data_IF_269002510744
#
_entry.id   IF_269002510744
#
_cell.length_a   1.000
_cell.length_b   1.000
_cell.length_c   1.000
_cell.angle_alpha   90.00
_cell.angle_beta   90.00
_cell.angle_gamma   90.00
#
_symmetry.space_group_name_H-M   'P 1'
#
loop_
_entity.id
_entity.type
_entity.pdbx_description
1 polymer ?
#
# COMPACT_ATOMS: atom_id res chain seq x y z
N UNK A 1 3.54 -2.38 -10.28
CA UNK A 1 3.11 -3.19 -11.68
C UNK A 1 2.96 -2.01 -13.25
N UNK A 2 2.91 -0.95 -12.69
CA UNK A 2 2.42 -0.16 -13.79
C UNK A 2 4.23 -0.05 -14.82
N UNK A 3 4.04 -0.16 -16.10
CA UNK A 3 5.28 -0.23 -17.11
C UNK A 3 5.78 0.61 -17.08
N UNK A 4 7.56 0.80 -17.09
CA UNK A 4 7.93 2.18 -17.17
C UNK A 4 8.31 2.70 -15.48
N UNK A 5 7.62 2.16 -14.34
CA UNK A 5 8.00 2.21 -13.23
C UNK A 5 9.53 1.76 -12.32
N UNK A 6 9.87 1.78 -11.50
CA UNK A 6 11.02 1.43 -10.99
C UNK A 6 10.79 0.16 -10.36
N UNK A 7 9.14 -0.56 -10.44
CA UNK A 7 8.75 -1.70 -9.81
C UNK A 7 8.95 -2.69 -10.47
N UNK A 8 8.11 -2.19 -11.71
CA UNK A 8 7.52 -3.00 -12.92
C UNK A 8 8.72 -4.06 -13.39
N UNK A 9 9.65 -3.33 -13.45
CA UNK A 9 10.98 -4.05 -14.12
C UNK A 9 11.46 -5.74 -12.93
N UNK A 10 11.38 -5.19 -11.80
CA UNK A 10 11.80 -6.09 -10.41
C UNK A 10 10.88 -7.26 -10.53
N UNK A 11 9.78 -7.49 -11.06
CA UNK A 11 8.31 -8.79 -11.21
C UNK A 11 8.66 -9.15 -13.01
N UNK A 12 9.68 -8.61 -13.73
CA UNK A 12 9.27 -8.78 -14.94
C UNK A 12 7.52 -9.32 -15.96
N UNK A 13 6.87 -7.88 -15.13
CA UNK A 13 5.40 -8.31 -15.39
C UNK A 13 5.03 -7.10 -16.05
N UNK A 14 4.57 -6.97 -17.47
CA UNK A 14 3.74 -6.09 -18.17
C UNK A 14 2.45 -6.35 -18.41
N UNK A 15 1.51 -5.96 -18.05
CA UNK A 15 0.10 -5.74 -19.19
C UNK A 15 -0.11 -5.03 -19.15
N UNK A 16 -0.73 -4.21 -20.65
CA UNK A 16 -1.13 -3.18 -21.68
C UNK A 16 -2.36 -2.36 -21.19
N UNK A 17 -3.10 -3.50 -20.49
CA UNK A 17 -4.45 -3.04 -19.90
C UNK A 17 -4.80 -2.76 -19.04
N UNK A 18 -3.77 -3.22 -18.21
CA UNK A 18 -3.21 -2.85 -16.75
C UNK A 18 -3.09 -1.46 -16.56
N UNK A 19 -2.10 -1.14 -17.30
CA UNK A 19 -1.25 0.04 -17.34
C UNK A 19 -1.96 1.33 -17.66
N UNK A 20 -3.39 1.08 -18.87
CA UNK A 20 -4.04 1.76 -19.28
C UNK A 20 -4.95 2.32 -18.31
N UNK A 21 -5.84 1.69 -17.00
CA UNK A 21 -6.34 1.83 -16.07
C UNK A 21 -5.59 2.19 -14.91
N UNK A 22 -4.27 1.94 -14.57
CA UNK A 22 -3.42 2.58 -13.44
C UNK A 22 -3.04 4.37 -13.84
N UNK A 23 -3.51 4.86 -15.34
CA UNK A 23 -3.43 6.00 -16.33
C UNK A 23 -4.54 6.85 -16.04
N UNK A 24 -5.70 6.14 -15.72
CA UNK A 24 -7.16 6.88 -15.72
C UNK A 24 -7.21 6.74 -14.31
N UNK A 25 -7.03 5.96 -13.45
CA UNK A 25 -6.71 6.06 -11.84
C UNK A 25 -6.35 7.39 -11.26
N UNK A 26 -4.75 7.42 -12.11
CA UNK A 26 -4.15 8.78 -11.70
C UNK A 26 -4.80 10.05 -11.75
N UNK A 27 -5.62 10.21 -12.63
CA UNK A 27 -6.00 11.83 -13.19
C UNK A 27 -7.77 11.39 -12.78
N UNK A 28 -8.13 10.53 -12.46
CA UNK A 28 -9.66 10.69 -11.53
C UNK A 28 -9.77 11.28 -10.67
N UNK A 29 -10.81 12.36 -10.17
CA UNK A 29 -11.15 12.93 -9.38
C UNK A 29 -12.11 12.61 -8.22
N UNK A 30 -13.07 12.08 -9.40
CA UNK A 30 -14.14 11.39 -8.65
C UNK A 30 -13.91 10.36 -7.46
N UNK A 31 -13.88 10.11 -6.17
CA UNK A 31 -13.60 9.29 -5.36
C UNK A 31 -14.13 7.44 -5.60
N UNK A 32 -15.42 7.87 -6.13
CA UNK A 32 -16.67 6.66 -6.48
C UNK A 32 -15.87 6.06 -7.39
N UNK A 33 -15.47 6.88 -8.74
CA UNK A 33 -15.23 5.90 -10.14
C UNK A 33 -14.01 5.43 -9.82
N UNK A 34 -12.71 6.17 -9.13
CA UNK A 34 -11.41 6.07 -8.79
C UNK A 34 -11.18 5.05 -7.90
N UNK A 35 -12.07 5.11 -6.91
CA UNK A 35 -12.08 3.36 -6.26
C UNK A 35 -12.63 2.22 -6.78
N UNK A 36 -13.53 2.22 -8.09
CA UNK A 36 -13.96 1.31 -9.17
C UNK A 36 -12.73 1.35 -9.93
N UNK A 37 -11.95 1.62 -10.51
CA UNK A 37 -10.84 1.51 -11.41
C UNK A 37 -9.69 0.91 -10.40
N UNK A 38 -9.73 1.32 -9.06
CA UNK A 38 -8.41 0.53 -8.10
C UNK A 38 -8.87 -0.83 -7.89
N UNK A 39 -10.81 -1.35 -7.86
CA UNK A 39 -10.84 -2.35 -8.11
C UNK A 39 -10.70 -3.46 -9.17
N UNK A 40 -10.84 -2.43 -10.59
CA UNK A 40 -10.60 -3.64 -11.58
C UNK A 40 -8.80 -3.78 -11.66
N UNK A 41 -8.04 -2.91 -11.49
CA UNK A 41 -6.62 -3.25 -10.86
C UNK A 41 -6.28 -4.39 -10.60
N UNK A 42 -6.98 -4.23 -9.19
CA UNK A 42 -6.55 -5.20 -8.18
C UNK A 42 -7.00 -6.60 -8.53
N UNK A 43 -7.83 -6.47 -9.64
CA UNK A 43 -8.77 -7.84 -9.92
C UNK A 43 -7.81 -8.54 -11.09
N UNK A 44 -7.24 -7.78 -11.48
CA UNK A 44 -6.08 -7.59 -12.98
C UNK A 44 -4.59 -8.37 -11.86
N UNK A 45 -4.32 -8.09 -11.29
CA UNK A 45 -3.15 -8.75 -10.39
C UNK A 45 -3.46 -9.37 -9.51
N UNK A 46 -4.81 -9.97 -8.98
CA UNK A 46 -4.70 -10.97 -8.70
C UNK A 46 -5.04 -12.13 -9.50
N UNK A 47 -5.85 -12.25 -10.86
CA UNK A 47 -5.68 -13.17 -12.23
C UNK A 47 -4.18 -13.63 -12.13
N UNK A 48 -3.85 -12.33 -12.60
CA UNK A 48 -2.31 -12.48 -13.14
C UNK A 48 -1.32 -13.20 -12.17
N UNK A 49 -1.70 -13.21 -11.10
CA UNK A 49 -0.41 -13.31 -10.11
C UNK A 49 0.74 -13.00 -10.50
N UNK A 50 1.57 -11.38 -10.61
CA UNK A 50 2.77 -10.89 -10.71
C UNK A 50 3.43 -11.79 -9.50
N UNK A 51 3.07 -11.17 -8.47
CA UNK A 51 3.38 -11.51 -7.08
C UNK A 51 2.54 -12.66 -5.93
N UNK A 52 3.35 -13.38 -5.15
CA UNK A 52 2.57 -13.94 -4.37
C UNK A 52 2.77 -13.62 -3.08
N UNK A 53 1.26 -13.12 -2.33
CA UNK A 53 1.30 -12.51 -1.46
C UNK A 53 1.54 -13.37 0.21
N UNK A 54 2.82 -13.76 0.75
CA UNK A 54 2.76 -14.33 1.74
C UNK A 54 2.07 -14.24 3.23
N UNK A 55 1.81 -12.75 3.22
CA UNK A 55 0.98 -12.01 4.54
C UNK A 55 1.61 -10.74 4.83
N UNK A 56 0.71 -10.01 5.84
CA UNK A 56 0.90 -8.97 6.56
C UNK A 56 0.92 -9.07 7.87
N UNK A 57 2.84 -8.82 8.40
CA UNK A 57 3.38 -9.00 9.45
C UNK A 57 2.78 -8.21 10.56
N UNK A 58 2.74 -8.18 11.78
CA UNK A 58 2.32 -7.28 12.99
C UNK A 58 3.57 -7.25 13.42
N UNK A 59 4.13 -6.42 13.90
CA UNK A 59 5.42 -6.01 14.88
C UNK A 59 4.50 -5.87 16.28
N UNK A 60 4.76 -6.81 17.06
CA UNK A 60 4.35 -6.56 18.38
C UNK A 60 5.72 -6.05 19.02
N UNK A 61 5.03 -5.16 20.00
CA UNK A 61 5.80 -3.67 20.58
C UNK A 61 5.90 -3.84 22.03
N UNK A 62 7.27 -3.70 22.49
CA UNK A 62 7.01 -3.53 24.30
C UNK A 62 7.44 -2.47 24.20
N UNK A 63 6.78 -2.26 25.86
CA UNK A 63 6.70 -0.53 26.54
C UNK A 63 7.01 -0.49 28.13
N UNK A 64 7.65 0.37 28.35
CA UNK A 64 7.75 -0.05 29.76
C UNK A 64 5.79 0.57 30.19
N UNK A 65 6.15 0.20 31.26
CA UNK A 65 4.36 0.43 32.02
C UNK A 65 3.88 1.91 32.21
N UNK A 66 5.04 2.91 32.22
CA UNK A 66 4.66 4.59 32.25
C UNK A 66 4.70 4.79 30.74
N UNK A 67 4.91 4.04 30.00
CA UNK A 67 4.47 4.96 28.66
C UNK A 67 3.40 5.19 28.28
N UNK A 68 2.78 6.05 27.61
CA UNK A 68 1.50 6.15 26.93
C UNK A 68 1.13 6.71 26.07
N UNK A 69 0.01 7.24 24.90
CA UNK A 69 -0.27 7.52 23.98
C UNK A 69 0.40 6.65 22.35
N UNK A 70 1.48 5.59 22.39
CA UNK A 70 1.81 4.79 21.41
C UNK A 70 0.89 4.08 20.87
N UNK A 71 0.61 4.08 19.39
CA UNK A 71 -0.01 3.83 18.50
C UNK A 71 0.61 2.78 16.71
N UNK A 72 0.10 2.05 16.32
CA UNK A 72 0.52 2.14 15.08
C UNK A 72 0.06 3.17 13.74
N UNK A 73 0.70 3.41 13.19
CA UNK A 73 0.54 4.63 12.31
C UNK A 73 0.59 3.75 10.92
N UNK A 74 -0.21 3.32 10.28
CA UNK A 74 -0.14 2.82 9.24
C UNK A 74 -0.06 3.92 7.82
N UNK A 75 0.40 4.92 8.35
CA UNK A 75 1.45 6.61 7.02
C UNK A 75 2.64 6.51 7.50
N UNK A 76 2.99 6.36 8.54
CA UNK A 76 4.20 6.56 9.14
C UNK A 76 5.31 4.96 9.15
N UNK A 77 5.64 4.66 8.20
CA UNK A 77 6.05 3.39 8.32
C UNK A 77 7.73 3.76 8.08
N UNK A 78 8.26 4.22 8.30
CA UNK A 78 9.87 4.64 8.31
C UNK A 78 10.48 4.77 9.75
N UNK A 79 9.37 5.47 10.46
CA UNK A 79 9.64 5.36 12.24
C UNK A 79 8.62 5.47 13.14
N UNK A 80 9.10 5.33 14.63
CA UNK A 80 7.89 5.15 15.23
C UNK A 80 7.62 6.83 15.70
N UNK A 81 5.74 6.49 15.71
CA UNK A 81 5.23 8.19 15.41
C UNK A 81 5.47 8.67 17.40
N UNK A 82 6.18 9.21 17.27
CA UNK A 82 6.59 9.58 18.69
C UNK A 82 6.09 10.86 19.61
N UNK A 83 5.12 11.96 18.50
CA UNK A 83 4.86 13.07 18.91
C UNK A 83 3.21 12.43 20.04
N UNK A 84 2.38 11.86 19.64
CA UNK A 84 1.22 11.23 20.97
C UNK A 84 2.13 11.34 22.13
N UNK A 85 3.50 10.51 22.10
CA UNK A 85 4.31 9.53 23.11
C UNK A 85 4.43 10.26 24.37
N UNK A 86 4.52 9.75 25.39
CA UNK A 86 4.44 10.88 26.33
C UNK A 86 4.64 9.51 28.16
N UNK A 87 5.59 10.43 28.98
CA UNK A 87 5.74 9.67 30.36
C UNK A 87 4.76 9.92 31.35
N UNK A 88 4.13 9.32 32.06
CA UNK A 88 3.40 9.13 33.30
C UNK A 88 3.91 9.34 34.49
#
# INVERSE_FOLDING_TARGET
MHTGTNYAPQYGYSNPTLDKLIEQARIETDVTKRAALYRQIQQIGYEDVPVVYLGYGTTPVALRSWIRGWYTNPMFSLQWYYYPVYKQ
#
